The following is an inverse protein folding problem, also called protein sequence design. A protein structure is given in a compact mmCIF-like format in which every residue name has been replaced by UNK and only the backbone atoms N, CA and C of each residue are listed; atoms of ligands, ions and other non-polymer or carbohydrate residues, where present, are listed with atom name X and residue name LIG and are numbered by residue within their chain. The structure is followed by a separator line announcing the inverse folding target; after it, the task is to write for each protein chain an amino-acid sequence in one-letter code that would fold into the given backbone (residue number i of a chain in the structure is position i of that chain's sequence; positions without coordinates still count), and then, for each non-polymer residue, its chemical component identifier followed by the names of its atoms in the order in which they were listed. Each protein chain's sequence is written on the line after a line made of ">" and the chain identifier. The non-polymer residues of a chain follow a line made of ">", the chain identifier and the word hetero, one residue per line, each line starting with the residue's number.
data_IF_841330519270
#
_entry.id   IF_841330519270
#
_cell.length_a   1.000
_cell.length_b   1.000
_cell.length_c   1.000
_cell.angle_alpha   90.00
_cell.angle_beta   90.00
_cell.angle_gamma   90.00
#
_symmetry.space_group_name_H-M   'P 1'
#
loop_
_entity.id
_entity.type
_entity.pdbx_description
1 polymer ?
#
# COMPACT_ATOMS: atom_id res chain seq x y z
N UNK A 1 16.44 -12.29 15.24
CA UNK A 1 16.36 -10.77 14.73
C UNK A 1 16.43 -9.83 16.38
N UNK A 2 17.72 -8.98 16.52
CA UNK A 2 17.57 -7.86 17.65
C UNK A 2 18.11 -6.98 17.65
N UNK A 3 17.08 -6.02 18.37
CA UNK A 3 17.67 -4.46 18.61
C UNK A 3 17.51 -4.60 19.82
N UNK A 4 18.39 -2.82 19.63
CA UNK A 4 18.85 -2.30 21.96
C UNK A 4 17.98 -0.91 21.67
N UNK A 5 17.36 -0.62 23.45
CA UNK A 5 17.05 0.52 22.91
C UNK A 5 18.50 1.80 23.19
N UNK A 6 18.07 2.89 24.02
CA UNK A 6 19.02 3.80 24.14
C UNK A 6 19.98 3.47 25.61
N UNK A 7 19.46 2.47 26.53
CA UNK A 7 19.99 2.26 27.43
C UNK A 7 20.71 0.89 27.59
N UNK A 8 20.73 0.68 26.57
CA UNK A 8 21.64 -1.30 25.79
C UNK A 8 20.27 -2.28 26.19
N UNK A 9 19.54 -2.03 26.54
CA UNK A 9 18.55 -3.26 26.12
C UNK A 9 18.12 -3.84 25.26
N UNK A 10 19.05 -5.30 25.21
CA UNK A 10 18.15 -6.33 24.17
C UNK A 10 16.96 -7.09 24.01
N UNK A 11 16.30 -6.72 22.99
CA UNK A 11 15.20 -7.44 22.51
C UNK A 11 14.83 -8.14 21.20
N UNK A 12 14.22 -9.61 21.34
CA UNK A 12 13.91 -10.05 20.24
C UNK A 12 12.76 -9.33 19.16
N UNK A 13 12.90 -8.75 18.23
CA UNK A 13 12.13 -8.08 17.30
C UNK A 13 11.12 -8.99 16.39
N UNK A 14 10.15 -8.95 16.94
CA UNK A 14 9.03 -9.47 16.00
C UNK A 14 8.36 -9.15 15.11
N UNK A 15 8.38 -7.40 15.14
CA UNK A 15 7.97 -6.39 14.00
C UNK A 15 8.32 -6.27 13.01
N UNK A 16 9.82 -5.96 13.01
CA UNK A 16 10.34 -6.40 11.84
C UNK A 16 10.29 -5.41 10.90
N UNK A 17 10.10 -4.14 10.85
CA UNK A 17 9.54 -3.08 10.26
C UNK A 17 8.27 -2.88 9.58
N UNK A 18 7.34 -3.58 10.23
CA UNK A 18 6.19 -3.91 9.77
C UNK A 18 5.78 -4.15 8.71
N UNK A 19 7.02 -5.90 8.72
CA UNK A 19 7.07 -6.62 7.19
C UNK A 19 8.10 -6.22 7.15
N UNK A 20 8.27 -4.80 6.28
CA UNK A 20 9.53 -4.66 4.96
C UNK A 20 10.71 -5.69 5.06
N UNK A 21 11.21 -5.63 6.58
CA UNK A 21 12.85 -6.22 7.21
C UNK A 21 12.26 -7.77 7.20
N UNK A 22 11.81 -8.37 6.03
CA UNK A 22 11.94 -10.06 6.14
C UNK A 22 13.55 -10.38 6.26
N UNK A 23 14.45 -10.49 5.26
CA UNK A 23 15.54 -10.44 5.76
C UNK A 23 16.36 -10.17 6.85
N UNK A 24 15.67 -9.34 7.73
CA UNK A 24 16.27 -8.93 9.10
C UNK A 24 17.09 -7.39 9.02
N UNK A 25 17.41 -7.17 9.74
CA UNK A 25 18.21 -6.32 10.32
C UNK A 25 19.40 -6.23 9.79
N UNK A 26 20.59 -5.43 8.80
CA UNK A 26 21.48 -5.20 8.28
C UNK A 26 22.00 -6.63 7.94
N UNK A 27 21.12 -7.31 7.09
CA UNK A 27 21.26 -8.61 6.05
C UNK A 27 22.57 -8.21 5.42
N UNK A 28 23.66 -9.15 5.77
CA UNK A 28 25.12 -8.64 5.00
C UNK A 28 24.87 -8.33 3.37
N UNK A 29 24.28 -9.10 2.65
CA UNK A 29 24.00 -8.48 1.30
C UNK A 29 23.29 -7.42 0.94
N UNK A 30 22.37 -6.62 1.52
CA UNK A 30 21.74 -6.08 1.26
C UNK A 30 22.40 -4.46 1.97
N UNK A 31 23.28 -4.51 3.24
CA UNK A 31 24.67 -3.79 3.23
C UNK A 31 25.93 -3.51 1.85
N UNK A 32 26.39 -4.70 1.59
CA UNK A 32 27.30 -4.12 0.87
C UNK A 32 26.68 -3.98 -0.59
N UNK A 33 25.04 -4.22 -1.17
CA UNK A 33 24.57 -3.51 -2.27
C UNK A 33 24.43 -2.53 -2.03
N UNK A 34 24.15 -1.92 -0.71
CA UNK A 34 23.80 -0.41 -0.69
C UNK A 34 25.24 0.18 -0.26
N UNK A 35 26.21 -0.11 0.75
CA UNK A 35 27.46 0.47 0.38
C UNK A 35 27.84 0.75 -0.64
N UNK A 36 28.10 -0.49 -1.41
CA UNK A 36 28.69 -0.51 -3.16
C UNK A 36 27.75 1.01 -4.01
N UNK A 37 26.31 0.93 -3.76
CA UNK A 37 25.78 1.79 -4.90
C UNK A 37 26.17 3.47 -4.26
N UNK A 38 26.33 3.35 -2.74
CA UNK A 38 26.23 4.94 -2.23
C UNK A 38 27.59 5.69 -2.63
N UNK A 39 28.71 4.80 -2.83
CA UNK A 39 30.29 5.31 -3.68
C UNK A 39 29.80 5.55 -4.94
N UNK A 40 28.98 5.39 -5.99
CA UNK A 40 28.97 5.59 -7.22
C UNK A 40 27.57 6.77 -7.34
N UNK A 41 26.62 7.01 -6.06
CA UNK A 41 25.87 8.00 -5.87
C UNK A 41 24.22 7.31 -6.04
N UNK A 42 23.26 7.98 -5.65
CA UNK A 42 21.93 7.35 -5.13
C UNK A 42 20.91 8.03 -5.83
N UNK A 43 21.10 9.44 -6.20
CA UNK A 43 20.26 10.51 -7.09
C UNK A 43 20.53 10.86 -8.50
N UNK A 44 20.67 10.37 -9.31
CA UNK A 44 20.92 10.80 -10.36
C UNK A 44 20.02 11.84 -11.49
N UNK A 45 18.73 12.31 -11.08
CA UNK A 45 17.83 12.78 -11.60
C UNK A 45 17.32 12.20 -13.50
N UNK A 46 18.02 10.92 -13.38
CA UNK A 46 17.69 10.41 -15.16
C UNK A 46 17.98 8.49 -14.59
N UNK A 47 17.40 8.34 -15.54
CA UNK A 47 17.24 6.50 -15.95
C UNK A 47 18.66 6.04 -15.68
N UNK A 48 18.42 5.07 -14.73
CA UNK A 48 20.06 3.79 -14.73
C UNK A 48 19.27 2.12 -14.75
N UNK A 49 20.24 1.46 -15.31
CA UNK A 49 20.25 0.03 -15.14
C UNK A 49 19.63 -0.56 -14.37
N UNK A 50 19.64 -0.38 -12.74
CA UNK A 50 19.07 -1.05 -11.86
C UNK A 50 17.57 -0.50 -11.78
N UNK A 51 16.84 0.54 -12.14
CA UNK A 51 15.67 0.02 -11.99
C UNK A 51 14.72 -0.53 -13.21
N UNK A 52 15.70 -0.66 -14.30
CA UNK A 52 14.91 -1.77 -15.61
C UNK A 52 15.03 -3.06 -14.69
N UNK A 53 16.25 -3.53 -14.16
CA UNK A 53 16.55 -4.72 -13.61
C UNK A 53 15.35 -5.29 -12.52
N UNK A 54 15.46 -4.27 -11.43
CA UNK A 54 14.47 -4.08 -10.29
C UNK A 54 12.65 -4.37 -10.71
N UNK A 55 12.38 -3.22 -12.50
CA UNK A 55 10.99 -4.13 -12.89
C UNK A 55 10.61 -4.98 -13.43
N UNK A 56 11.93 -5.36 -14.08
CA UNK A 56 12.05 -7.07 -14.72
C UNK A 56 11.50 -8.45 -13.66
N UNK A 57 12.55 -8.02 -12.35
CA UNK A 57 12.25 -8.90 -11.31
C UNK A 57 10.48 -8.72 -10.50
N UNK A 58 9.91 -7.65 -10.81
CA UNK A 58 8.37 -7.60 -10.02
C UNK A 58 7.53 -8.15 -11.32
N UNK A 59 7.93 -8.01 -12.30
CA UNK A 59 7.11 -8.61 -13.25
C UNK A 59 7.18 -9.88 -12.95
N UNK A 60 8.26 -10.65 -12.96
CA UNK A 60 8.41 -11.77 -12.78
C UNK A 60 7.43 -12.43 -11.48
N UNK A 61 7.69 -11.58 -10.48
CA UNK A 61 7.21 -12.17 -9.29
C UNK A 61 5.45 -11.58 -9.16
N UNK A 62 4.75 -10.61 -9.90
CA UNK A 62 3.70 -10.35 -10.21
C UNK A 62 3.03 -10.65 -12.04
N UNK A 63 2.99 -11.58 -12.37
CA UNK A 63 2.72 -11.52 -13.98
C UNK A 63 1.58 -10.92 -14.14
N UNK A 64 0.26 -10.07 -13.45
CA UNK A 64 -0.50 -9.10 -14.08
C UNK A 64 0.00 -7.75 -14.03
N UNK A 65 1.11 -7.31 -13.53
CA UNK A 65 1.55 -5.78 -13.68
C UNK A 65 2.44 -5.91 -15.12
N UNK A 66 1.99 -6.01 -16.09
CA UNK A 66 3.10 -6.00 -17.36
C UNK A 66 3.98 -4.61 -17.35
N UNK A 67 3.49 -3.71 -16.73
CA UNK A 67 4.36 -2.41 -16.38
C UNK A 67 4.55 -1.82 -15.04
N UNK A 68 5.83 -1.41 -14.61
CA UNK A 68 6.14 -1.21 -13.34
C UNK A 68 6.94 0.61 -13.21
N UNK A 69 5.76 1.39 -11.98
CA UNK A 69 6.65 2.63 -11.56
C UNK A 69 6.69 3.00 -10.30
N UNK A 70 7.95 2.91 -10.21
CA UNK A 70 8.40 3.33 -8.69
C UNK A 70 7.89 3.89 -8.24
N UNK A 71 7.58 4.18 -7.20
CA UNK A 71 6.92 5.50 -5.76
C UNK A 71 7.83 5.25 -4.84
N UNK A 72 8.14 6.47 -4.10
CA UNK A 72 8.98 6.33 -2.42
C UNK A 72 8.44 5.80 -1.53
N UNK A 73 6.97 5.49 -1.54
CA UNK A 73 6.46 4.96 -0.32
C UNK A 73 5.13 3.84 -0.89
N UNK A 74 4.63 3.27 0.03
CA UNK A 74 3.37 2.77 -0.17
C UNK A 74 2.09 3.21 -0.53
N UNK A 75 1.94 4.62 0.32
CA UNK A 75 1.11 5.38 0.31
C UNK A 75 0.48 6.13 -1.04
N UNK A 76 2.20 6.55 -1.71
CA UNK A 76 1.93 6.96 -2.72
C UNK A 76 1.90 6.26 -3.94
N UNK A 77 2.30 5.02 -3.53
CA UNK A 77 1.80 4.03 -4.57
C UNK A 77 0.53 4.01 -4.32
N UNK A 78 -0.79 3.44 -3.61
CA UNK A 78 -1.70 3.38 -3.85
C UNK A 78 -2.19 5.36 -4.29
N UNK A 79 -1.59 5.69 -3.70
CA UNK A 79 -2.61 6.86 -4.03
C UNK A 79 -2.32 7.14 -5.85
N UNK A 80 -1.24 6.72 -6.23
CA UNK A 80 -0.63 6.85 -7.78
C UNK A 80 -1.82 5.84 -8.60
N UNK A 81 -2.18 4.33 -7.78
CA UNK A 81 -3.13 3.54 -8.60
C UNK A 81 -4.62 3.76 -8.63
N UNK A 82 -5.22 4.48 -7.69
CA UNK A 82 -6.30 5.40 -7.37
C UNK A 82 -6.68 6.37 -8.96
N UNK A 83 -5.74 7.65 -9.10
CA UNK A 83 -5.34 8.17 -10.08
C UNK A 83 -5.19 7.84 -11.62
N UNK A 84 -4.61 6.36 -11.34
CA UNK A 84 -4.43 6.10 -12.88
C UNK A 84 -5.88 5.56 -13.17
N UNK A 85 -6.58 4.26 -12.14
CA UNK A 85 -7.77 3.68 -11.75
C UNK A 85 -8.99 4.90 -12.18
N UNK A 86 -8.92 5.95 -11.86
CA UNK A 86 -9.51 7.18 -11.90
C UNK A 86 -9.77 7.73 -13.71
N UNK A 87 -8.11 8.11 -14.10
CA UNK A 87 -8.13 8.68 -15.16
C UNK A 87 -8.39 7.37 -16.44
N UNK A 88 -8.36 6.13 -16.14
CA UNK A 88 -8.46 4.90 -17.38
C UNK A 88 -10.33 4.91 -17.45
N UNK A 89 -10.39 4.47 -16.30
CA UNK A 89 -12.35 4.35 -16.32
C UNK A 89 -13.17 5.78 -16.82
N UNK A 90 -12.79 7.13 -16.41
CA UNK A 90 -13.32 8.13 -16.23
C UNK A 90 -13.80 8.24 -15.23
N UNK A 91 -13.99 7.33 -14.15
CA UNK A 91 -14.79 7.25 -12.83
C UNK A 91 -14.50 7.75 -11.41
N UNK A 92 -15.39 8.34 -10.73
CA UNK A 92 -14.87 8.92 -9.63
C UNK A 92 -14.65 8.26 -7.98
N UNK A 93 -15.89 7.13 -7.93
CA UNK A 93 -15.73 6.12 -6.65
C UNK A 93 -14.17 5.31 -6.55
N UNK A 94 -14.42 5.05 -5.66
CA UNK A 94 -13.61 3.56 -5.20
C UNK A 94 -14.37 2.89 -4.25
N UNK A 95 -14.06 1.56 -4.37
CA UNK A 95 -14.61 0.79 -3.30
C UNK A 95 -13.48 0.71 -2.24
N UNK A 96 -13.60 0.61 -0.50
CA UNK A 96 -12.68 0.14 0.38
C UNK A 96 -13.69 -0.35 1.35
N UNK A 97 -12.80 -1.51 1.37
CA UNK A 97 -12.85 -2.25 2.85
C UNK A 97 -13.13 -1.72 4.17
N UNK A 98 -13.94 -1.92 4.89
CA UNK A 98 -14.24 -2.23 6.61
C UNK A 98 -12.41 -2.61 7.07
N UNK A 99 -11.91 -1.71 7.75
CA UNK A 99 -10.51 -2.13 8.81
C UNK A 99 -9.40 -2.09 7.34
N UNK A 100 -9.03 -2.36 6.18
CA UNK A 100 -8.39 -1.90 5.12
C UNK A 100 -7.66 -0.66 4.95
N UNK A 101 -6.68 -1.10 5.53
CA UNK A 101 -5.14 0.05 5.22
C UNK A 101 -4.61 0.49 3.90
N UNK A 102 -4.29 1.18 3.03
CA UNK A 102 -3.70 2.28 2.44
C UNK A 102 -3.10 3.07 2.27
N UNK A 103 -2.86 3.62 3.17
CA UNK A 103 -1.62 4.52 3.74
C UNK A 103 -2.58 5.59 4.35
N UNK A 104 -1.92 6.69 4.36
CA UNK A 104 -2.27 7.87 5.08
C UNK A 104 -2.89 9.13 4.39
N UNK A 105 -3.21 9.05 2.70
CA UNK A 105 -3.45 10.19 1.92
C UNK A 105 -5.33 10.24 1.72
N UNK A 106 -5.40 10.98 1.69
CA UNK A 106 -7.04 11.62 2.09
C UNK A 106 -7.79 10.33 0.83
N UNK A 107 -7.69 10.23 -0.22
CA UNK A 107 -8.43 8.95 -1.02
C UNK A 107 -8.92 7.62 -0.24
N UNK A 108 -8.24 7.44 1.01
CA UNK A 108 -8.21 5.77 1.44
C UNK A 108 -8.26 5.89 2.79
N UNK A 109 -8.00 7.26 3.49
CA UNK A 109 -8.07 7.47 5.28
C UNK A 109 -9.63 6.95 5.96
N UNK A 110 -10.21 6.54 4.94
CA UNK A 110 -12.19 6.53 5.57
C UNK A 110 -11.97 5.03 6.08
N UNK A 111 -12.63 4.65 6.94
CA UNK A 111 -13.03 3.46 7.11
C UNK A 111 -11.68 2.45 7.57
N UNK A 112 -10.84 2.83 8.78
CA UNK A 112 -9.67 2.35 8.54
C UNK A 112 -9.78 1.47 10.03
N UNK A 113 -10.81 2.10 10.89
CA UNK A 113 -11.07 1.42 12.46
C UNK A 113 -12.71 1.97 12.54
N UNK A 114 -12.63 0.62 13.64
CA UNK A 114 -14.55 1.50 14.18
C UNK A 114 -14.02 2.62 14.94
N UNK A 115 -15.65 3.35 15.00
CA UNK A 115 -16.69 3.38 13.81
C UNK A 115 -15.81 3.72 12.34
N UNK A 116 -16.56 2.78 11.24
CA UNK A 116 -15.78 2.90 10.15
C UNK A 116 -16.40 4.05 9.33
N UNK A 117 -17.48 4.32 9.58
CA UNK A 117 -18.00 5.75 9.39
C UNK A 117 -17.81 7.65 9.58
N UNK A 118 -16.19 6.88 10.00
CA UNK A 118 -15.60 8.44 10.06
C UNK A 118 -14.30 7.72 10.32
N UNK A 119 -13.64 9.61 9.34
CA UNK A 119 -12.48 9.66 9.12
C UNK A 119 -11.28 9.29 9.97
N UNK A 120 -10.44 8.76 9.78
CA UNK A 120 -9.10 9.06 10.61
C UNK A 120 -8.30 10.38 10.84
N UNK A 121 -8.84 11.19 10.16
CA UNK A 121 -9.01 12.52 10.18
C UNK A 121 -9.77 13.58 9.98
N UNK A 122 -9.63 14.77 10.76
CA UNK A 122 -11.07 15.63 10.41
C UNK A 122 -10.57 16.56 9.72
N UNK A 123 -9.57 16.76 8.77
CA UNK A 123 -8.80 17.51 7.99
C UNK A 123 -8.98 17.34 6.75
N UNK A 124 -10.00 16.01 6.23
CA UNK A 124 -10.05 15.54 4.55
C UNK A 124 -11.05 16.25 4.58
N UNK A 125 -11.67 17.09 3.68
CA UNK A 125 -12.58 17.73 2.87
C UNK A 125 -13.80 16.35 2.81
N UNK A 126 -15.22 17.02 3.18
CA UNK A 126 -15.74 16.07 2.63
C UNK A 126 -16.18 15.67 1.39
N UNK A 127 -16.27 16.59 -0.09
CA UNK A 127 -16.26 16.20 -1.32
C UNK A 127 -15.01 14.98 -1.11
N UNK A 128 -13.41 14.84 -0.80
CA UNK A 128 -12.86 13.79 -0.81
C UNK A 128 -13.39 12.85 -0.68
N UNK A 129 -14.15 12.70 0.56
CA UNK A 129 -14.57 11.35 1.53
C UNK A 129 -15.44 10.70 0.56
N UNK A 130 -16.42 11.94 0.60
CA UNK A 130 -17.57 11.12 -0.75
C UNK A 130 -17.40 10.18 -1.87
N UNK A 131 -15.80 10.37 -2.36
CA UNK A 131 -15.32 9.60 -3.65
C UNK A 131 -14.97 8.13 -3.18
N UNK A 132 -14.86 7.99 -1.56
CA UNK A 132 -14.63 6.16 -1.10
C UNK A 132 -16.27 5.71 -0.77
N UNK A 133 -16.24 4.37 -1.44
CA UNK A 133 -17.56 3.62 -1.15
C UNK A 133 -17.07 2.96 0.01
N UNK A 134 -17.27 2.62 1.07
CA UNK A 134 -17.21 2.00 1.95
C UNK A 134 -17.89 0.75 1.79
N UNK A 135 -17.45 -0.78 2.27
CA UNK A 135 -18.00 -1.93 2.13
C UNK A 135 -17.59 -2.47 2.97
N UNK A 136 -18.48 -3.30 4.07
CA UNK A 136 -18.11 -4.22 4.97
C UNK A 136 -17.26 -5.42 4.18
N UNK A 137 -16.11 -6.06 5.11
CA UNK A 137 -15.15 -6.75 4.54
C UNK A 137 -16.07 -8.21 4.33
N UNK A 138 -15.90 -9.27 3.33
CA UNK A 138 -16.19 -10.75 3.12
C UNK A 138 -18.05 -10.46 2.75
N UNK A 139 -18.04 -9.06 2.26
CA UNK A 139 -19.82 -9.28 1.73
C UNK A 139 -19.59 -9.23 0.13
N UNK A 140 -19.41 -10.05 -0.77
CA UNK A 140 -19.21 -9.78 -2.06
C UNK A 140 -20.85 -9.29 -3.06
N UNK A 141 -21.82 -9.38 -2.38
CA UNK A 141 -22.74 -9.05 -2.67
C UNK A 141 -23.11 -7.34 -2.81
N UNK A 142 -22.42 -6.83 -1.06
CA UNK A 142 -21.97 -5.72 -1.16
C UNK A 142 -21.49 -4.87 -2.52
N UNK A 143 -20.56 -5.59 -2.56
CA UNK A 143 -19.57 -5.39 -3.07
C UNK A 143 -19.87 -5.12 -5.42
N UNK A 144 -20.69 -6.19 -5.16
CA UNK A 144 -21.85 -6.12 -6.24
C UNK A 144 -22.53 -4.48 -6.74
N UNK A 145 -23.32 -4.73 -5.66
CA UNK A 145 -24.37 -3.59 -5.35
C UNK A 145 -23.85 -2.19 -5.63
N UNK A 146 -22.62 -2.24 -4.97
CA UNK A 146 -21.78 -0.99 -5.48
C UNK A 146 -21.11 -0.69 -6.87
N UNK A 147 -21.21 -1.73 -7.34
CA UNK A 147 -20.59 -1.38 -8.69
C UNK A 147 -21.83 -1.39 -9.92
N UNK A 148 -22.69 -1.96 -9.30
CA UNK A 148 -24.25 -1.43 -10.19
C UNK A 148 -23.94 -0.13 -10.43
N UNK A 149 -24.21 0.67 -9.87
CA UNK A 149 -24.13 2.18 -9.34
C UNK A 149 -23.73 3.01 -10.91
N UNK A 150 -23.29 2.11 -11.77
CA UNK A 150 -21.79 3.24 -12.99
C UNK A 150 -20.79 3.80 -12.66
N UNK A 151 -20.75 4.18 -11.42
CA UNK A 151 -19.89 5.71 -10.94
C UNK A 151 -18.56 5.65 -10.69
N UNK A 152 -18.30 3.77 -10.05
CA UNK A 152 -17.51 3.18 -9.78
C UNK A 152 -15.79 2.95 -10.76
N UNK A 153 -14.68 3.53 -10.25
CA UNK A 153 -13.39 3.19 -10.98
C UNK A 153 -12.73 1.93 -10.80
N UNK A 154 -12.89 1.49 -9.23
CA UNK A 154 -12.39 0.34 -9.11
C UNK A 154 -12.32 -0.20 -7.84
N UNK A 155 -12.05 -1.24 -7.04
CA UNK A 155 -12.00 -1.34 -5.87
C UNK A 155 -10.57 -1.99 -5.35
N UNK A 156 -10.18 -1.28 -4.47
CA UNK A 156 -8.74 -1.98 -3.32
C UNK A 156 -9.16 -2.50 -1.94
N UNK A 157 -8.43 -3.48 -1.97
CA UNK A 157 -8.62 -4.28 -0.60
C UNK A 157 -6.93 -4.79 -0.98
N UNK A 158 -6.60 -5.11 0.50
CA UNK A 158 -5.62 -6.46 0.83
C UNK A 158 -5.69 -7.63 0.81
N UNK A 159 -4.97 -8.31 0.35
CA UNK A 159 -5.53 -9.82 -0.19
C UNK A 159 -5.31 -10.68 1.21
N UNK A 160 -4.48 -10.25 1.81
CA UNK A 160 -4.63 -10.71 3.69
C UNK A 160 -5.94 -10.63 4.08
N UNK A 161 -6.27 -9.65 4.14
CA UNK A 161 -7.01 -9.05 4.74
C UNK A 161 -6.87 -7.61 5.67
N UNK A 162 -7.68 -6.89 6.65
CA UNK A 162 -7.79 -5.59 6.83
C UNK A 162 -6.82 -5.87 8.12
N UNK A 163 -6.53 -5.02 8.46
CA UNK A 163 -5.93 -4.98 10.29
C UNK A 163 -4.55 -5.78 10.66
N UNK A 164 -3.78 -6.10 9.19
CA UNK A 164 -2.50 -6.48 9.19
C UNK A 164 -2.67 -8.40 9.17
N UNK A 165 -4.02 -8.47 8.28
CA UNK A 165 -4.47 -10.01 8.46
C UNK A 165 -5.44 -10.75 9.90
N UNK A 166 -5.72 -9.41 10.84
CA UNK A 166 -6.77 -9.84 11.63
C UNK A 166 -8.04 -10.37 11.38
N UNK A 167 -8.29 -9.95 10.54
CA UNK A 167 -9.71 -9.63 9.47
C UNK A 167 -9.35 -9.97 7.84
N UNK A 168 -9.53 -11.48 7.82
CA UNK A 168 -8.94 -12.34 6.69
C UNK A 168 -9.59 -11.86 5.55
N UNK A 169 -9.50 -11.80 4.30
CA UNK A 169 -10.41 -11.51 3.19
C UNK A 169 -10.98 -13.19 2.77
N UNK A 170 -11.91 -13.34 2.68
CA UNK A 170 -12.39 -14.19 1.99
C UNK A 170 -14.08 -13.65 0.91
N UNK A 171 -14.25 -14.94 -0.31
CA UNK A 171 -15.26 -14.72 -0.78
C UNK A 171 -16.51 -15.49 -0.32
#
# INVERSE_FOLDING_TARGET
>A
MRKWDVDGHEYIDYWMGHGALFLGHCHPAVVKAIQGQVARGTHFGASHELEIRWAELVQQLIPSGEMVRFTMSGTEATHLALRVTRAFTGKSKIVKLHGHFHGWHDGVVAGVHPPFEVPLSAGVPGATLDQVLLCPPNDIKAVETLLERGDVAGVILEPAGGQAGTTPTVS
#
